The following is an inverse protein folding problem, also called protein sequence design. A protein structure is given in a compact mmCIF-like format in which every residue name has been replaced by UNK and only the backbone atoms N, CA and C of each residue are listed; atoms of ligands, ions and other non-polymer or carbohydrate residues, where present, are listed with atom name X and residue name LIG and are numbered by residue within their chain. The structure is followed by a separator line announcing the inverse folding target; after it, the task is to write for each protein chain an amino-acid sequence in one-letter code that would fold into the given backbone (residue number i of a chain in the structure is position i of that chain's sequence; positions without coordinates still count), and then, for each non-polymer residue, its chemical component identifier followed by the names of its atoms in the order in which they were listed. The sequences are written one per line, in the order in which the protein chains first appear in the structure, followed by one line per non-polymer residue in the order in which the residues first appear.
data_IF_431305117233
#
_entry.id   IF_431305117233
#
_cell.length_a   1.000
_cell.length_b   1.000
_cell.length_c   1.000
_cell.angle_alpha   90.00
_cell.angle_beta   90.00
_cell.angle_gamma   90.00
#
_symmetry.space_group_name_H-M   'P 1'
#
loop_
_entity.id
_entity.type
_entity.pdbx_description
1 polymer ?
#
# COMPACT_ATOMS: atom_id res chain seq x y z
N UNK A 1 -18.18 -49.07 15.22
CA UNK A 1 -19.18 -47.86 16.13
C UNK A 1 -18.05 -47.09 15.67
N UNK A 2 -18.31 -45.90 15.27
CA UNK A 2 -18.33 -44.19 15.20
C UNK A 2 -16.83 -43.78 14.99
N UNK A 3 -16.88 -43.51 13.83
CA UNK A 3 -15.88 -42.12 13.05
C UNK A 3 -16.07 -40.63 14.25
N UNK A 4 -15.26 -40.34 14.60
CA UNK A 4 -15.95 -38.68 15.47
C UNK A 4 -14.74 -37.91 14.53
N UNK A 5 -15.42 -36.86 14.11
CA UNK A 5 -15.32 -36.24 12.73
C UNK A 5 -15.58 -34.83 13.56
N UNK A 6 -14.60 -33.95 14.33
CA UNK A 6 -14.53 -32.51 14.20
C UNK A 6 -15.13 -31.79 13.40
N UNK A 7 -16.13 -31.49 13.80
CA UNK A 7 -16.73 -30.09 12.84
C UNK A 7 -16.17 -28.71 13.51
N UNK A 8 -15.45 -28.28 12.85
CA UNK A 8 -14.74 -26.84 13.00
C UNK A 8 -15.72 -25.69 12.43
N UNK A 9 -16.42 -25.12 13.17
CA UNK A 9 -17.46 -24.01 12.46
C UNK A 9 -16.48 -22.56 12.06
N UNK A 10 -16.31 -22.08 10.94
CA UNK A 10 -15.98 -21.08 10.73
C UNK A 10 -17.18 -20.00 10.54
N UNK A 11 -17.46 -19.54 12.43
CA UNK A 11 -18.04 -18.07 12.12
C UNK A 11 -17.44 -16.82 11.52
N UNK A 12 -18.10 -16.42 10.05
CA UNK A 12 -17.85 -15.56 9.15
C UNK A 12 -18.72 -14.58 9.97
N UNK A 13 -17.74 -13.41 10.49
CA UNK A 13 -18.27 -12.09 11.00
C UNK A 13 -18.53 -11.21 9.70
N UNK A 14 -20.06 -10.67 9.91
CA UNK A 14 -20.60 -9.64 8.87
C UNK A 14 -20.60 -8.65 9.83
N UNK A 15 -18.98 -7.99 8.92
CA UNK A 15 -19.18 -6.39 9.19
C UNK A 15 -20.46 -5.33 8.75
N UNK A 16 -20.88 -5.16 9.79
CA UNK A 16 -21.69 -3.82 9.75
C UNK A 16 -21.10 -2.75 9.41
N UNK A 17 -21.25 -2.66 8.16
CA UNK A 17 -20.70 -1.37 6.85
C UNK A 17 -21.59 -0.01 7.37
N UNK A 18 -21.29 1.04 8.64
CA UNK A 18 -22.16 1.93 8.19
C UNK A 18 -21.50 2.87 7.51
N UNK A 19 -22.07 2.88 6.27
CA UNK A 19 -22.09 4.06 5.36
C UNK A 19 -22.15 5.28 5.61
N UNK A 20 -21.08 6.04 6.36
CA UNK A 20 -21.10 7.29 6.61
C UNK A 20 -20.55 7.70 4.84
N UNK A 21 -21.54 9.09 4.50
CA UNK A 21 -21.51 9.66 3.61
C UNK A 21 -19.89 9.95 3.37
N UNK A 22 -19.41 9.94 2.17
CA UNK A 22 -18.35 9.54 2.10
C UNK A 22 -17.53 11.44 0.92
N UNK A 23 -17.73 12.40 1.36
CA UNK A 23 -17.37 13.72 0.74
C UNK A 23 -16.09 13.13 -0.23
N UNK A 24 -16.43 12.66 -1.34
CA UNK A 24 -14.97 12.78 -2.45
C UNK A 24 -14.72 14.53 -2.63
N UNK A 25 -13.51 14.21 -1.30
CA UNK A 25 -12.46 15.82 -1.61
C UNK A 25 -11.44 15.80 -2.53
N UNK A 26 -11.77 16.79 -3.16
CA UNK A 26 -10.00 17.42 -3.94
C UNK A 26 -8.92 17.17 -4.13
N UNK A 27 -8.93 16.85 -2.76
CA UNK A 27 -7.60 16.94 -1.70
C UNK A 27 -8.16 15.82 -0.38
N UNK A 28 -7.36 14.79 -0.25
CA UNK A 28 -8.03 13.75 1.42
C UNK A 28 -7.40 14.60 2.05
N UNK A 29 -8.40 15.39 3.16
CA UNK A 29 -8.01 15.98 4.23
C UNK A 29 -7.10 15.83 5.65
N UNK A 30 -7.32 13.95 5.10
CA UNK A 30 -6.19 12.82 5.60
C UNK A 30 -5.70 11.89 4.97
N UNK A 31 -4.24 12.13 4.67
CA UNK A 31 -3.37 11.08 3.82
C UNK A 31 -3.27 10.13 4.81
N UNK A 32 -2.96 8.82 3.89
CA UNK A 32 -2.78 7.54 4.08
C UNK A 32 -1.28 7.38 4.78
N UNK A 33 -0.91 6.34 6.03
CA UNK A 33 0.39 6.54 5.93
C UNK A 33 0.49 4.83 5.63
N UNK A 34 1.42 4.55 5.04
CA UNK A 34 1.45 3.04 4.55
C UNK A 34 3.10 2.65 4.48
N UNK A 35 3.63 1.52 5.14
CA UNK A 35 4.59 0.77 5.40
C UNK A 35 4.83 -0.39 4.24
N UNK A 36 5.85 -0.34 3.64
CA UNK A 36 6.24 -1.23 2.65
C UNK A 36 7.27 -2.01 3.08
N UNK A 37 7.24 -2.96 2.26
CA UNK A 37 8.62 -4.08 2.25
C UNK A 37 8.99 -3.96 1.06
N UNK A 38 9.98 -2.92 0.36
CA UNK A 38 10.35 -3.14 -1.25
C UNK A 38 11.68 -3.92 -1.54
N UNK A 39 11.66 -4.58 -2.43
CA UNK A 39 12.70 -5.80 -3.20
C UNK A 39 13.33 -4.78 -4.24
N UNK A 40 14.21 -4.49 -4.52
CA UNK A 40 14.52 -3.98 -6.21
C UNK A 40 14.98 -5.52 -6.61
N UNK A 41 14.94 -5.17 -8.25
CA UNK A 41 15.31 -6.38 -8.63
C UNK A 41 16.32 -6.24 -9.65
N UNK A 42 17.36 -5.30 -8.73
CA UNK A 42 19.37 -5.05 -9.34
C UNK A 42 19.44 -4.51 -8.04
N UNK A 43 20.67 -4.66 -7.52
CA UNK A 43 21.31 -4.04 -6.59
C UNK A 43 21.57 -2.59 -6.70
N UNK A 44 20.66 -1.74 -5.77
CA UNK A 44 20.85 -0.56 -5.67
C UNK A 44 21.01 0.58 -4.35
N UNK A 45 21.57 1.65 -4.32
CA UNK A 45 21.35 2.04 -3.30
C UNK A 45 20.35 3.16 -3.68
N UNK A 46 19.22 3.39 -2.92
CA UNK A 46 18.13 4.09 -2.88
C UNK A 46 18.13 5.45 -2.56
N UNK A 47 17.32 6.26 -2.63
CA UNK A 47 16.76 7.45 -2.05
C UNK A 47 15.37 7.68 -1.93
N UNK A 48 14.99 8.67 -0.43
CA UNK A 48 14.33 8.41 -0.75
C UNK A 48 13.11 9.53 -1.65
N UNK A 49 13.75 10.08 -2.83
CA UNK A 49 13.05 10.49 -3.91
C UNK A 49 12.85 9.48 -4.88
N UNK A 50 13.49 8.19 -5.05
CA UNK A 50 13.37 6.83 -5.35
C UNK A 50 12.24 6.65 -5.56
N UNK A 51 12.08 6.36 -3.87
CA UNK A 51 10.32 5.77 -3.36
C UNK A 51 9.51 6.51 -3.07
N UNK A 52 9.61 7.79 -3.56
CA UNK A 52 8.59 8.59 -3.91
C UNK A 52 8.22 8.24 -5.15
N UNK A 53 9.30 8.06 -6.26
CA UNK A 53 8.28 8.49 -7.11
C UNK A 53 8.01 6.92 -7.81
N UNK A 54 8.19 5.46 -6.96
CA UNK A 54 7.68 4.68 -7.26
C UNK A 54 6.42 4.46 -6.59
N UNK A 55 6.32 4.94 -5.00
CA UNK A 55 4.68 4.74 -4.64
C UNK A 55 3.55 5.75 -5.53
N UNK A 56 4.48 7.34 -5.76
CA UNK A 56 3.73 8.43 -6.46
C UNK A 56 3.21 8.21 -7.71
N UNK A 57 4.35 7.51 -8.58
CA UNK A 57 3.59 6.71 -9.89
C UNK A 57 2.66 5.95 -9.73
N UNK A 58 3.00 4.58 -8.89
CA UNK A 58 2.02 3.55 -8.78
C UNK A 58 0.89 4.01 -8.61
N UNK A 59 0.62 4.70 -8.00
CA UNK A 59 -0.30 5.36 -7.36
C UNK A 59 -1.18 6.14 -8.51
N UNK A 60 -0.84 7.26 -9.13
CA UNK A 60 -1.27 8.28 -9.50
C UNK A 60 -1.57 7.71 -11.10
N UNK A 61 -0.95 6.01 -11.46
CA UNK A 61 -1.57 5.70 -12.43
C UNK A 61 -3.13 4.77 -12.07
N UNK A 62 -3.14 3.80 -10.87
CA UNK A 62 -3.81 3.51 -10.27
C UNK A 62 -5.40 3.74 -10.12
N UNK A 63 -5.29 5.13 -9.76
CA UNK A 63 -6.27 6.18 -9.26
C UNK A 63 -6.55 6.86 -10.92
N UNK A 64 -6.02 7.53 -12.11
CA UNK A 64 -5.80 7.57 -13.03
C UNK A 64 -6.11 9.40 -12.98
N UNK A 65 -5.62 9.96 -11.95
CA UNK A 65 -5.29 11.34 -11.31
C UNK A 65 -3.80 12.03 -10.60
N UNK A 66 -4.31 13.12 -9.88
CA UNK A 66 -3.67 13.64 -9.33
C UNK A 66 -3.11 12.97 -7.90
N UNK A 67 -1.97 12.87 -7.57
CA UNK A 67 -1.49 12.78 -5.74
C UNK A 67 -0.69 13.35 -5.77
N UNK A 68 -1.16 13.83 -4.37
CA UNK A 68 -0.37 14.32 -3.22
C UNK A 68 0.38 13.70 -2.67
N UNK A 69 2.36 13.05 -2.69
CA UNK A 69 3.14 12.79 -1.70
C UNK A 69 3.79 13.61 -0.77
N UNK A 70 3.53 13.22 0.45
CA UNK A 70 4.42 13.58 1.62
C UNK A 70 5.76 13.63 1.59
N UNK A 71 6.18 12.58 1.08
CA UNK A 71 7.45 12.17 1.55
C UNK A 71 7.70 10.62 2.05
N UNK A 72 8.91 10.00 1.81
CA UNK A 72 9.31 8.70 2.19
C UNK A 72 10.19 8.73 2.74
N UNK A 73 10.37 7.84 3.77
CA UNK A 73 11.97 7.92 4.44
C UNK A 73 11.73 6.20 4.39
N UNK A 74 13.44 5.22 4.61
CA UNK A 74 13.67 4.04 4.80
C UNK A 74 14.58 3.68 5.41
N UNK A 75 14.25 2.39 5.48
CA UNK A 75 15.84 1.89 6.42
C UNK A 75 16.33 0.26 5.54
N UNK A 76 16.90 0.10 5.25
CA UNK A 76 17.47 -1.34 4.60
C UNK A 76 18.05 -2.66 5.65
N UNK A 77 16.96 -3.31 4.98
CA UNK A 77 17.57 -4.82 5.49
C UNK A 77 18.40 -5.30 4.79
N UNK A 78 19.03 -6.23 5.92
CA UNK A 78 20.38 -7.33 5.57
C UNK A 78 20.20 -8.57 4.43
N UNK A 79 18.71 -8.64 3.44
CA UNK A 79 18.41 -9.13 2.75
C UNK A 79 18.10 -8.42 1.43
N UNK A 80 18.88 -6.88 1.10
CA UNK A 80 18.80 -6.05 0.43
C UNK A 80 16.81 -5.72 -0.21
N UNK A 81 16.05 -6.18 0.99
CA UNK A 81 15.05 -4.99 0.88
C UNK A 81 14.96 -4.47 1.48
N UNK A 82 14.32 -3.35 1.32
CA UNK A 82 13.70 -2.34 2.19
C UNK A 82 12.67 -1.69 2.88
N UNK A 83 12.73 -1.45 4.39
CA UNK A 83 11.21 -1.09 5.02
C UNK A 83 11.18 0.49 4.56
N UNK A 84 10.30 0.83 3.68
CA UNK A 84 9.57 2.36 3.44
C UNK A 84 8.38 2.95 3.91
N UNK A 85 8.22 3.82 5.54
CA UNK A 85 7.12 4.28 4.83
C UNK A 85 7.18 5.89 4.43
N UNK A 86 5.56 5.56 3.54
CA UNK A 86 5.23 6.97 2.90
C UNK A 86 4.02 7.60 3.16
N UNK A 87 4.01 8.53 3.17
CA UNK A 87 2.82 9.47 3.32
C UNK A 87 1.83 10.10 2.27
N UNK A 88 0.98 9.55 1.99
CA UNK A 88 0.27 10.37 0.33
C UNK A 88 -1.58 10.42 0.00
N UNK A 89 -1.68 11.20 -0.66
CA UNK A 89 -3.21 10.86 -1.08
C UNK A 89 -3.46 10.87 -2.39
N UNK A 90 -4.81 10.68 -2.78
CA UNK A 90 -5.20 10.61 -3.97
C UNK A 90 -6.35 11.58 -4.09
N UNK A 91 -6.01 12.28 -4.79
CA UNK A 91 -7.92 13.02 -5.51
C UNK A 91 -9.18 12.49 -5.78
N UNK A 92 -10.18 12.60 -5.55
CA UNK A 92 -11.45 12.25 -5.67
C UNK A 92 -11.07 10.58 -4.97
N UNK A 93 -10.36 10.21 -3.69
CA UNK A 93 -10.94 9.40 -2.92
C UNK A 93 -10.57 9.28 -1.50
N UNK A 94 -11.29 8.78 -0.77
CA UNK A 94 -11.41 8.13 0.50
C UNK A 94 -9.47 8.16 0.88
N UNK A 95 -9.48 7.78 2.31
CA UNK A 95 -7.91 7.29 2.97
C UNK A 95 -8.18 5.87 2.70
N UNK A 96 -9.41 5.64 2.82
CA UNK A 96 -9.85 4.09 2.96
C UNK A 96 -9.57 3.01 1.95
N UNK A 97 -10.23 4.29 0.21
CA UNK A 97 -10.04 3.73 -0.83
C UNK A 97 -8.57 4.02 -1.14
N UNK A 98 -7.73 4.40 -0.64
CA UNK A 98 -6.10 4.29 -1.30
C UNK A 98 -5.65 4.19 -0.44
N UNK A 99 -6.21 3.23 0.48
CA UNK A 99 -5.35 2.35 1.43
C UNK A 99 -5.90 1.12 1.14
N UNK A 100 -6.75 0.77 0.45
CA UNK A 100 -6.88 -0.58 -0.03
C UNK A 100 -6.31 -0.60 -1.45
N UNK A 101 -6.47 0.34 -2.32
CA UNK A 101 -5.43 0.44 -3.87
C UNK A 101 -3.73 -0.16 -2.95
N UNK A 102 -3.30 0.78 -2.28
CA UNK A 102 -1.82 0.58 -1.86
C UNK A 102 -2.08 -0.84 -1.63
N UNK A 103 -2.45 -1.59 -0.56
CA UNK A 103 -2.51 -2.82 0.03
C UNK A 103 -2.60 -3.69 -0.80
N UNK A 104 -3.47 -3.62 -1.83
CA UNK A 104 -3.24 -4.57 -2.57
C UNK A 104 -2.49 -4.46 -3.79
N UNK A 105 -1.51 -4.09 -3.94
CA UNK A 105 -0.40 -3.80 -4.49
C UNK A 105 0.37 -5.28 -3.91
N UNK A 106 0.64 -6.25 -2.95
CA UNK A 106 1.34 -7.25 -2.55
C UNK A 106 1.83 -7.85 -3.17
N UNK A 107 2.77 -8.17 -4.31
CA UNK A 107 2.87 -9.24 -4.99
C UNK A 107 3.19 -9.14 -6.22
N UNK A 108 3.14 -7.20 -6.45
CA UNK A 108 3.05 -6.78 -7.63
C UNK A 108 4.52 -5.98 -7.22
N UNK A 109 5.29 -6.08 -8.81
CA UNK A 109 6.12 -4.81 -9.05
C UNK A 109 6.04 -3.92 -10.00
N UNK A 110 6.60 -2.64 -8.79
CA UNK A 110 6.27 -1.27 -9.13
C UNK A 110 7.46 -0.59 -9.91
N UNK A 111 7.03 -0.17 -11.01
CA UNK A 111 8.42 0.76 -11.88
C UNK A 111 8.85 1.64 -11.03
N UNK A 112 10.28 1.73 -10.94
CA UNK A 112 11.51 3.05 -10.21
C UNK A 112 12.00 3.87 -11.35
N UNK A 113 13.14 4.74 -10.87
CA UNK A 113 13.50 5.29 -11.33
C UNK A 113 15.42 4.45 -11.83
N UNK A 114 15.29 3.88 -10.72
CA UNK A 114 16.86 3.22 -10.45
C UNK A 114 16.55 1.57 -11.04
N UNK A 115 15.35 0.94 -10.37
CA UNK A 115 15.06 -0.40 -10.55
C UNK A 115 13.54 -0.54 -10.59
N UNK A 116 13.03 -1.72 -10.83
CA UNK A 116 11.65 -2.20 -10.11
C UNK A 116 11.60 -2.77 -9.10
N UNK A 117 10.84 -2.37 -8.47
CA UNK A 117 10.43 -2.64 -7.27
C UNK A 117 9.22 -3.41 -6.60
N UNK A 118 9.62 -4.78 -6.41
CA UNK A 118 8.94 -5.97 -6.18
C UNK A 118 7.90 -5.65 -4.46
N UNK A 119 6.57 -5.57 -4.66
CA UNK A 119 6.53 -4.96 -3.20
C UNK A 119 5.72 -6.78 -2.35
N UNK A 120 6.48 -6.86 -1.43
CA UNK A 120 6.68 -7.79 -0.95
C UNK A 120 5.41 -8.01 0.36
N UNK A 121 5.35 -6.70 0.99
CA UNK A 121 4.09 -6.24 1.87
C UNK A 121 4.04 -4.92 2.03
N UNK A 122 2.51 -4.65 2.59
CA UNK A 122 1.89 -3.23 2.54
C UNK A 122 1.30 -3.67 3.70
N UNK A 123 1.32 -2.54 4.81
CA UNK A 123 0.02 -1.98 6.08
C UNK A 123 -0.14 -0.59 5.93
N UNK A 124 -1.06 -0.21 5.79
CA UNK A 124 -1.42 1.29 5.92
C UNK A 124 -2.87 1.57 6.92
N UNK A 125 -2.51 2.63 8.04
CA UNK A 125 -2.88 3.36 8.69
C UNK A 125 -3.90 4.90 8.44
#
# INVERSE_FOLDING_TARGET
MIFKLSKVFVALAALTAVHASVVLEKRQANPVTCDYVLKPDVTVTPTDSEFNFVIGRALSIDVGGSIFNFGSTFTTNPDSTFNVENKISADGKTAAETAAIITGWVGETKTGLAANWLVESVSCV
#
